data_IF_662569905319
#
_entry.id   IF_662569905319
#
_cell.length_a   1.000
_cell.length_b   1.000
_cell.length_c   1.000
_cell.angle_alpha   90.00
_cell.angle_beta   90.00
_cell.angle_gamma   90.00
#
_symmetry.space_group_name_H-M   'P 1'
#
loop_
_entity.id
_entity.type
_entity.pdbx_description
1 polymer ?
#
# COMPACT_ATOMS: atom_id res chain seq x y z
N UNK A 1 -26.62 0.29 -28.47
CA UNK A 1 -26.42 -1.41 -28.21
C UNK A 1 -27.81 -1.99 -27.69
N UNK A 2 -27.82 -2.74 -28.30
CA UNK A 2 -28.83 -4.03 -28.10
C UNK A 2 -28.67 -4.73 -26.98
N UNK A 3 -29.81 -4.31 -25.86
CA UNK A 3 -29.79 -4.67 -24.58
C UNK A 3 -30.24 -6.35 -24.52
N UNK A 4 -29.67 -7.38 -24.36
CA UNK A 4 -29.65 -8.82 -24.29
C UNK A 4 -30.49 -8.88 -23.00
N UNK A 5 -31.91 -8.88 -22.85
CA UNK A 5 -33.06 -8.72 -21.52
C UNK A 5 -32.82 -10.83 -21.46
N UNK A 6 -32.16 -11.21 -20.20
CA UNK A 6 -31.72 -12.51 -19.52
C UNK A 6 -32.72 -12.54 -18.68
N UNK A 7 -33.98 -13.17 -18.67
CA UNK A 7 -34.99 -13.24 -17.97
C UNK A 7 -34.49 -14.70 -17.07
N UNK A 8 -33.97 -14.36 -15.42
CA UNK A 8 -32.99 -15.30 -14.87
C UNK A 8 -33.71 -16.71 -14.47
N UNK A 9 -35.34 -16.78 -14.18
CA UNK A 9 -36.09 -17.47 -14.10
C UNK A 9 -36.08 -18.51 -15.28
N UNK A 10 -36.11 -18.18 -16.46
CA UNK A 10 -36.43 -19.08 -17.76
C UNK A 10 -34.89 -19.41 -17.70
N UNK A 11 -33.69 -18.86 -17.59
CA UNK A 11 -32.44 -19.60 -17.58
C UNK A 11 -32.08 -20.59 -16.39
N UNK A 12 -32.51 -20.68 -15.29
CA UNK A 12 -32.87 -21.46 -14.03
C UNK A 12 -33.38 -23.15 -14.66
N UNK A 13 -34.93 -22.38 -15.31
CA UNK A 13 -35.70 -23.15 -15.78
C UNK A 13 -35.04 -24.15 -16.64
N UNK A 14 -34.62 -23.59 -17.52
CA UNK A 14 -33.52 -24.18 -18.65
C UNK A 14 -32.37 -25.15 -17.91
N UNK A 15 -31.83 -24.64 -17.35
CA UNK A 15 -30.53 -25.53 -16.52
C UNK A 15 -31.66 -26.78 -15.68
N UNK A 16 -32.62 -26.45 -15.39
CA UNK A 16 -32.59 -27.76 -14.54
C UNK A 16 -33.83 -28.77 -15.55
N UNK A 17 -34.36 -28.33 -16.46
CA UNK A 17 -34.67 -29.26 -17.32
C UNK A 17 -33.52 -29.78 -17.88
N UNK A 18 -32.36 -29.09 -18.57
CA UNK A 18 -30.91 -30.23 -19.12
C UNK A 18 -30.64 -30.99 -17.27
N UNK A 19 -30.51 -30.68 -16.82
CA UNK A 19 -29.93 -31.53 -15.64
C UNK A 19 -30.79 -33.09 -15.15
N UNK A 20 -32.44 -32.63 -15.64
CA UNK A 20 -33.28 -33.90 -15.77
C UNK A 20 -33.01 -34.52 -17.11
N UNK A 21 -32.54 -33.81 -18.45
CA UNK A 21 -32.39 -34.60 -19.41
C UNK A 21 -30.91 -35.91 -19.44
N UNK A 22 -29.68 -35.00 -18.38
CA UNK A 22 -28.92 -35.51 -18.05
C UNK A 22 -29.01 -37.04 -17.83
N UNK A 23 -29.67 -36.80 -16.41
CA UNK A 23 -30.17 -37.93 -15.51
C UNK A 23 -30.91 -39.02 -16.25
N UNK A 24 -31.78 -39.03 -17.38
CA UNK A 24 -32.48 -39.79 -18.15
C UNK A 24 -31.42 -40.10 -18.71
N UNK A 25 -30.27 -39.64 -19.95
CA UNK A 25 -29.70 -40.20 -20.43
C UNK A 25 -28.32 -41.32 -19.65
N UNK A 26 -28.04 -40.76 -18.63
CA UNK A 26 -27.37 -41.24 -17.45
C UNK A 26 -28.18 -42.99 -17.68
N UNK A 27 -29.26 -42.52 -16.75
CA UNK A 27 -29.94 -43.51 -16.98
C UNK A 27 -30.37 -44.78 -17.68
N UNK A 28 -30.63 -44.52 -18.84
CA UNK A 28 -30.59 -45.25 -20.13
C UNK A 28 -29.37 -45.66 -20.59
N UNK A 29 -27.95 -45.40 -20.72
CA UNK A 29 -26.80 -45.46 -20.44
C UNK A 29 -26.55 -47.00 -19.95
N UNK A 30 -26.99 -46.47 -18.44
CA UNK A 30 -26.59 -47.49 -17.10
C UNK A 30 -27.44 -48.91 -17.66
N UNK A 31 -28.77 -48.82 -18.28
CA UNK A 31 -29.49 -50.11 -18.68
C UNK A 31 -29.29 -50.68 -19.43
N UNK A 32 -28.35 -49.92 -20.36
CA UNK A 32 -27.86 -50.35 -22.18
C UNK A 32 -26.26 -51.48 -21.83
N UNK A 33 -25.73 -50.65 -20.38
CA UNK A 33 -24.38 -51.00 -20.48
C UNK A 33 -24.38 -52.94 -20.39
N UNK A 34 -25.24 -53.41 -19.16
CA UNK A 34 -24.84 -54.97 -19.52
C UNK A 34 -25.22 -55.59 -20.52
N UNK A 35 -26.49 -55.06 -20.97
CA UNK A 35 -26.51 -56.18 -22.60
C UNK A 35 -25.46 -56.03 -23.65
N UNK A 36 -24.67 -54.70 -23.57
CA UNK A 36 -24.16 -54.42 -25.05
C UNK A 36 -23.01 -54.88 -24.55
N UNK A 37 -22.01 -54.73 -23.31
CA UNK A 37 -20.56 -55.43 -22.96
C UNK A 37 -20.74 -56.51 -23.25
N UNK A 38 -21.96 -57.40 -22.70
CA UNK A 38 -21.45 -58.80 -22.34
C UNK A 38 -22.53 -59.51 -23.80
N UNK A 39 -22.03 -59.25 -24.91
CA UNK A 39 -22.85 -59.92 -26.02
C UNK A 39 -22.09 -61.31 -26.34
N UNK A 40 -23.04 -62.53 -25.92
CA UNK A 40 -22.54 -63.82 -26.04
C UNK A 40 -22.16 -64.09 -28.01
N UNK A 41 -21.36 -64.81 -27.83
CA UNK A 41 -21.05 -65.20 -29.85
C UNK A 41 -22.77 -66.12 -29.90
N UNK A 42 -22.95 -65.62 -30.85
CA UNK A 42 -24.20 -66.47 -31.90
C UNK A 42 -23.49 -68.00 -32.03
N UNK A 43 -22.44 -68.43 -32.04
CA UNK A 43 -22.03 -69.55 -32.58
C UNK A 43 -20.96 -70.08 -31.86
N UNK A 44 -20.55 -71.61 -32.20
CA UNK A 44 -19.12 -71.78 -31.22
C UNK A 44 -17.86 -71.85 -32.20
N UNK A 45 -17.93 -71.03 -33.30
CA UNK A 45 -17.12 -70.50 -33.56
C UNK A 45 -15.96 -69.49 -34.16
N UNK A 46 -14.63 -68.88 -34.65
CA UNK A 46 -14.21 -67.93 -34.55
C UNK A 46 -14.47 -66.80 -35.23
N UNK A 47 -15.39 -66.25 -36.09
CA UNK A 47 -15.90 -65.20 -36.74
C UNK A 47 -16.38 -64.87 -35.74
N UNK A 48 -18.20 -65.60 -34.99
CA UNK A 48 -19.20 -65.39 -34.06
C UNK A 48 -18.34 -64.94 -32.90
N UNK A 49 -17.03 -65.57 -32.57
CA UNK A 49 -16.29 -64.89 -31.05
C UNK A 49 -16.03 -63.72 -31.28
N UNK A 50 -15.25 -63.17 -32.47
CA UNK A 50 -14.15 -62.44 -33.00
C UNK A 50 -15.58 -60.58 -33.33
N UNK A 51 -16.72 -61.60 -33.86
CA UNK A 51 -17.94 -60.51 -33.79
C UNK A 51 -17.97 -59.90 -32.53
N UNK A 52 -18.79 -60.87 -31.70
CA UNK A 52 -19.05 -60.55 -30.08
C UNK A 52 -17.71 -59.56 -29.17
N UNK A 53 -16.44 -59.96 -29.30
CA UNK A 53 -15.62 -59.51 -28.88
C UNK A 53 -15.55 -57.77 -29.88
N UNK A 54 -15.87 -57.75 -31.18
CA UNK A 54 -15.81 -56.57 -31.35
C UNK A 54 -16.92 -55.61 -30.91
N UNK A 55 -17.79 -55.81 -30.91
CA UNK A 55 -19.13 -55.35 -30.40
C UNK A 55 -19.10 -54.82 -29.00
N UNK A 56 -18.38 -56.03 -27.91
CA UNK A 56 -18.15 -55.46 -26.59
C UNK A 56 -16.81 -54.52 -26.03
N UNK A 57 -15.85 -54.52 -27.21
CA UNK A 57 -15.30 -52.99 -27.12
C UNK A 57 -15.36 -52.22 -27.58
N UNK A 58 -16.81 -52.01 -29.00
CA UNK A 58 -16.99 -50.39 -29.55
C UNK A 58 -18.25 -50.42 -27.79
N UNK A 59 -18.64 -51.12 -27.16
CA UNK A 59 -19.82 -50.87 -25.88
C UNK A 59 -18.46 -50.18 -25.13
N UNK A 60 -17.69 -50.86 -24.76
CA UNK A 60 -16.82 -50.19 -23.65
C UNK A 60 -16.39 -49.02 -23.77
N UNK A 61 -15.67 -48.67 -25.18
CA UNK A 61 -15.55 -47.09 -25.76
C UNK A 61 -16.95 -46.35 -25.35
N UNK A 62 -17.93 -46.59 -25.87
CA UNK A 62 -19.02 -46.12 -25.85
C UNK A 62 -19.41 -45.57 -24.42
N UNK A 63 -19.17 -46.33 -23.39
CA UNK A 63 -19.37 -46.10 -22.11
C UNK A 63 -18.34 -45.48 -21.63
N UNK A 64 -16.91 -45.10 -22.00
CA UNK A 64 -15.88 -44.14 -21.38
C UNK A 64 -16.50 -42.69 -22.67
N UNK A 65 -16.93 -42.75 -23.46
CA UNK A 65 -17.59 -41.47 -24.20
C UNK A 65 -18.12 -40.77 -23.54
N UNK A 66 -19.39 -41.71 -22.97
CA UNK A 66 -20.63 -41.39 -22.17
C UNK A 66 -20.28 -40.79 -20.99
N UNK A 67 -19.48 -41.55 -20.01
CA UNK A 67 -19.15 -40.79 -19.16
C UNK A 67 -18.24 -39.48 -18.98
N UNK A 68 -17.65 -39.10 -20.17
CA UNK A 68 -17.24 -37.85 -20.34
C UNK A 68 -17.82 -36.95 -20.91
N UNK A 69 -18.71 -37.13 -21.58
CA UNK A 69 -19.96 -36.23 -21.71
C UNK A 69 -20.89 -35.95 -21.03
N UNK A 70 -21.06 -37.08 -19.59
CA UNK A 70 -21.99 -36.78 -18.52
C UNK A 70 -21.23 -35.76 -17.52
N UNK A 71 -19.92 -35.61 -17.67
CA UNK A 71 -19.47 -34.93 -16.84
C UNK A 71 -19.48 -33.48 -17.37
N UNK A 72 -19.27 -33.21 -18.43
CA UNK A 72 -19.39 -31.93 -19.62
C UNK A 72 -20.12 -31.68 -19.57
N UNK A 73 -21.74 -32.44 -19.19
CA UNK A 73 -22.95 -32.03 -19.23
C UNK A 73 -23.12 -31.44 -17.74
N UNK A 74 -22.98 -31.88 -16.84
CA UNK A 74 -23.22 -31.84 -15.68
C UNK A 74 -22.31 -30.23 -15.11
N UNK A 75 -21.15 -30.07 -15.97
CA UNK A 75 -20.37 -28.48 -15.53
C UNK A 75 -20.92 -27.81 -16.35
N UNK A 76 -21.29 -28.36 -17.47
CA UNK A 76 -22.10 -26.94 -17.95
C UNK A 76 -23.62 -26.73 -17.90
N UNK A 77 -24.15 -27.69 -17.51
CA UNK A 77 -25.29 -26.82 -16.19
C UNK A 77 -24.93 -26.35 -15.08
N UNK A 78 -24.14 -26.85 -14.48
CA UNK A 78 -23.84 -25.94 -13.17
C UNK A 78 -23.09 -24.19 -13.82
N UNK A 79 -22.43 -23.99 -14.87
CA UNK A 79 -22.36 -22.91 -15.53
C UNK A 79 -23.05 -22.02 -15.85
N UNK A 80 -24.53 -22.64 -15.98
CA UNK A 80 -25.58 -22.03 -17.05
C UNK A 80 -26.08 -21.66 -15.51
N UNK A 81 -26.60 -22.69 -14.17
CA UNK A 81 -27.27 -21.94 -12.89
C UNK A 81 -26.41 -21.19 -12.14
N UNK A 82 -25.07 -20.94 -12.33
CA UNK A 82 -24.51 -20.20 -11.96
C UNK A 82 -24.67 -18.29 -12.24
N UNK A 83 -24.83 -19.01 -13.57
CA UNK A 83 -25.03 -17.64 -14.26
C UNK A 83 -25.84 -16.44 -14.49
N UNK A 84 -27.42 -17.39 -14.26
CA UNK A 84 -28.43 -16.99 -13.98
C UNK A 84 -28.94 -16.85 -12.20
N UNK A 85 -27.73 -17.20 -11.50
CA UNK A 85 -28.01 -16.62 -10.29
C UNK A 85 -27.09 -15.40 -10.37
N UNK A 86 -26.27 -15.26 -11.33
CA UNK A 86 -25.35 -13.46 -11.63
C UNK A 86 -26.64 -12.96 -11.88
N UNK A 87 -27.68 -12.83 -13.25
CA UNK A 87 -28.11 -11.85 -13.76
C UNK A 87 -29.07 -11.61 -12.80
N UNK A 88 -29.65 -12.55 -11.95
CA UNK A 88 -30.87 -12.13 -10.53
C UNK A 88 -30.12 -11.43 -9.57
N UNK A 89 -28.83 -11.40 -9.24
CA UNK A 89 -28.33 -10.91 -8.38
C UNK A 89 -27.88 -9.40 -8.43
N UNK A 90 -27.89 -9.28 -9.89
CA UNK A 90 -27.35 -8.26 -10.69
C UNK A 90 -28.90 -7.39 -11.32
N UNK A 91 -29.70 -7.97 -11.35
CA UNK A 91 -31.06 -7.38 -11.55
C UNK A 91 -31.83 -6.78 -9.76
N UNK A 92 -31.47 -7.50 -8.32
CA UNK A 92 -31.69 -7.57 -7.28
C UNK A 92 -31.08 -6.07 -7.23
N UNK A 93 -29.43 -5.92 -7.63
CA UNK A 93 -29.15 -4.57 -7.42
C UNK A 93 -29.53 -3.78 -7.99
N UNK A 94 -29.42 -3.76 -9.30
CA UNK A 94 -30.26 -2.70 -10.20
C UNK A 94 -31.90 -1.94 -9.79
N UNK A 95 -32.26 -2.55 -9.57
CA UNK A 95 -33.33 -2.08 -8.65
C UNK A 95 -33.75 -1.58 -7.28
N UNK A 96 -32.42 -2.23 -6.52
CA UNK A 96 -32.41 -1.16 -5.37
C UNK A 96 -31.52 -0.01 -5.36
N UNK A 97 -31.02 0.23 -6.75
CA UNK A 97 -30.20 1.01 -6.46
C UNK A 97 -31.38 2.21 -7.38
N UNK A 98 -31.94 1.99 -7.85
CA UNK A 98 -33.28 2.83 -8.81
C UNK A 98 -33.81 3.39 -7.45
N UNK A 99 -34.12 2.18 -6.98
CA UNK A 99 -35.18 2.98 -5.59
C UNK A 99 -34.62 3.85 -4.93
N UNK A 100 -32.74 3.45 -4.54
CA UNK A 100 -32.34 4.35 -3.79
C UNK A 100 -32.20 6.07 -4.61
N UNK A 101 -32.11 5.41 -5.96
CA UNK A 101 -32.02 7.33 -6.92
C UNK A 101 -33.37 7.84 -6.91
N UNK A 102 -34.55 6.98 -6.50
CA UNK A 102 -35.94 7.83 -6.41
C UNK A 102 -35.99 8.71 -5.22
N UNK A 103 -35.42 7.76 -3.96
CA UNK A 103 -35.76 8.77 -2.94
C UNK A 103 -34.62 10.09 -2.79
N UNK A 104 -33.52 9.60 -3.07
CA UNK A 104 -32.66 10.45 -3.04
C UNK A 104 -32.46 11.57 -4.16
N UNK A 105 -33.12 11.56 -5.16
CA UNK A 105 -33.42 13.05 -6.50
C UNK A 105 -34.07 14.01 -5.41
N UNK A 106 -34.77 14.40 -4.47
CA UNK A 106 -35.42 15.44 -4.11
C UNK A 106 -34.59 15.74 -3.22
N UNK A 107 -33.79 15.18 -2.55
CA UNK A 107 -32.48 15.90 -1.45
C UNK A 107 -31.56 16.24 -2.41
N UNK A 108 -31.03 15.61 -3.07
CA UNK A 108 -29.55 15.97 -3.98
C UNK A 108 -30.14 17.09 -4.56
N UNK A 109 -31.35 17.52 -5.07
CA UNK A 109 -31.62 18.63 -5.87
C UNK A 109 -32.05 19.50 -5.13
N UNK A 110 -31.95 19.61 -4.18
CA UNK A 110 -32.56 20.74 -2.95
C UNK A 110 -31.08 21.09 -2.27
N UNK A 111 -30.81 20.02 -1.95
CA UNK A 111 -29.48 20.13 -0.46
C UNK A 111 -28.00 19.47 -1.01
N UNK A 112 -27.98 19.52 -1.96
CA UNK A 112 -26.68 18.70 -2.55
C UNK A 112 -26.17 17.51 -1.97
N UNK A 113 -27.11 17.16 -1.27
CA UNK A 113 -27.33 15.46 -0.68
C UNK A 113 -27.96 14.39 -0.93
N UNK A 114 -28.02 12.79 -0.88
CA UNK A 114 -28.86 12.42 -0.69
C UNK A 114 -29.52 12.07 0.86
N UNK A 115 -30.52 11.53 0.72
CA UNK A 115 -31.16 11.13 2.04
C UNK A 115 -30.57 10.02 2.50
N UNK A 116 -30.50 9.16 2.05
CA UNK A 116 -29.66 7.59 2.54
C UNK A 116 -28.51 7.70 1.42
N UNK A 117 -27.47 6.92 2.08
CA UNK A 117 -26.64 6.80 1.29
C UNK A 117 -25.45 7.24 1.85
N UNK A 118 -24.35 6.43 2.17
CA UNK A 118 -22.34 6.89 2.29
C UNK A 118 -21.76 7.71 1.59
N UNK A 119 -21.23 8.62 2.14
CA UNK A 119 -20.27 9.74 1.33
C UNK A 119 -19.27 8.40 0.69
N UNK A 120 -18.80 9.70 -0.75
CA UNK A 120 -17.71 9.04 -1.58
C UNK A 120 -16.68 9.15 -0.97
N UNK A 121 -15.84 8.28 -1.12
CA UNK A 121 -14.66 8.36 -0.64
C UNK A 121 -13.41 9.32 -1.36
N UNK A 122 -12.70 10.29 -0.73
CA UNK A 122 -11.43 10.60 -1.77
C UNK A 122 -11.05 9.51 -2.89
N UNK A 123 -10.64 9.95 -3.31
CA UNK A 123 -10.03 9.40 -4.83
C UNK A 123 -8.63 9.84 -4.96
N UNK A 124 -8.38 11.93 -5.34
CA UNK A 124 -7.46 12.19 -5.15
C UNK A 124 -6.50 12.40 -4.24
N UNK A 125 -5.17 12.32 -3.84
CA UNK A 125 -3.92 12.78 -3.25
C UNK A 125 -4.70 13.65 -2.34
N UNK A 126 -4.95 13.41 -0.95
CA UNK A 126 -5.42 14.69 -0.49
C UNK A 126 -7.02 14.83 -0.10
N UNK A 127 -7.69 14.44 -1.16
CA UNK A 127 -8.85 14.77 -1.42
C UNK A 127 -10.15 14.08 -0.45
N UNK A 128 -10.51 15.37 0.37
CA UNK A 128 -11.54 15.25 1.16
C UNK A 128 -12.74 13.48 1.14
N UNK A 129 -13.10 13.30 1.77
CA UNK A 129 -14.17 11.90 2.11
C UNK A 129 -15.53 12.96 1.96
N UNK A 130 -16.71 12.58 1.19
CA UNK A 130 -17.67 13.54 1.28
C UNK A 130 -18.62 12.87 2.17
N UNK A 131 -19.62 13.53 2.41
CA UNK A 131 -20.65 13.75 3.80
C UNK A 131 -21.40 12.52 3.56
N UNK A 132 -21.59 11.61 4.07
CA UNK A 132 -22.78 10.79 4.19
C UNK A 132 -24.38 11.57 3.94
N UNK A 133 -25.50 10.74 4.16
CA UNK A 133 -26.71 10.94 3.48
C UNK A 133 -27.35 11.68 4.93
N UNK A 134 -28.50 12.47 4.76
CA UNK A 134 -28.87 13.48 5.83
C UNK A 134 -29.23 12.76 7.17
N UNK A 135 -30.50 11.62 6.26
CA UNK A 135 -30.91 10.28 7.53
C UNK A 135 -30.21 9.37 7.67
N UNK A 136 -29.63 8.76 6.85
CA UNK A 136 -28.86 7.29 6.67
C UNK A 136 -27.34 7.67 6.08
N UNK A 137 -26.09 7.28 6.90
CA UNK A 137 -25.02 6.84 6.21
C UNK A 137 -24.02 7.25 6.87
N UNK A 138 -22.56 6.71 6.81
CA UNK A 138 -21.63 7.21 6.93
C UNK A 138 -20.73 8.04 5.96
N UNK A 139 -20.06 9.16 6.98
CA UNK A 139 -19.05 10.13 5.81
C UNK A 139 -17.91 8.84 5.09
N UNK A 140 -18.06 9.55 4.13
CA UNK A 140 -16.92 8.94 3.37
C UNK A 140 -15.48 9.12 3.37
N UNK A 141 -14.18 8.12 3.65
CA UNK A 141 -12.89 8.19 4.21
C UNK A 141 -12.01 9.59 3.08
N UNK A 142 -11.43 10.07 3.41
CA UNK A 142 -10.71 11.17 3.03
C UNK A 142 -9.13 10.42 2.52
N UNK A 143 -9.01 10.52 1.40
CA UNK A 143 -7.26 10.33 0.68
C UNK A 143 -6.25 10.59 1.01
N UNK A 144 -5.23 9.42 1.27
CA UNK A 144 -3.83 9.88 1.45
C UNK A 144 -3.13 10.96 1.23
N UNK A 145 -2.41 11.55 1.31
CA UNK A 145 -1.44 12.34 0.98
C UNK A 145 -0.27 11.58 0.11
N UNK A 146 -0.59 11.03 -1.14
CA UNK A 146 0.40 10.30 -1.63
C UNK A 146 2.07 11.21 -1.90
N UNK A 147 1.88 12.14 -2.13
CA UNK A 147 3.31 12.92 -2.53
C UNK A 147 3.78 13.85 -1.12
N UNK A 148 5.15 14.19 -1.17
CA UNK A 148 5.31 14.99 -0.23
C UNK A 148 5.03 16.12 -0.40
N UNK A 149 4.69 16.89 1.06
CA UNK A 149 4.31 17.91 1.83
C UNK A 149 2.21 17.62 1.37
N UNK A 150 1.80 16.78 0.69
CA UNK A 150 0.93 16.72 0.65
C UNK A 150 -0.17 16.62 2.16
N UNK A 151 -0.85 17.38 2.88
CA UNK A 151 -1.59 16.25 3.52
C UNK A 151 -2.77 15.27 3.26
N UNK A 152 -3.14 14.60 4.37
CA UNK A 152 -4.25 13.48 4.12
C UNK A 152 -5.52 14.44 4.04
N UNK A 153 -6.54 14.11 3.12
CA UNK A 153 -7.70 14.12 3.56
C UNK A 153 -8.48 14.25 4.27
N UNK A 154 -9.61 14.78 4.72
CA UNK A 154 -10.65 15.02 6.05
C UNK A 154 -11.19 14.04 5.55
N UNK A 155 -11.75 13.21 6.51
CA UNK A 155 -13.25 12.36 6.36
C UNK A 155 -14.57 12.65 6.64
N UNK A 156 -15.18 12.47 5.68
CA UNK A 156 -16.83 13.22 5.39
C UNK A 156 -17.43 12.90 6.89
N UNK A 157 -18.51 13.89 7.14
CA UNK A 157 -19.45 13.88 8.04
C UNK A 157 -20.43 12.96 7.86
N UNK A 158 -20.93 12.41 8.66
CA UNK A 158 -22.21 11.83 8.70
C UNK A 158 -23.32 12.24 8.65
N UNK A 159 -24.88 12.48 8.39
CA UNK A 159 -25.79 13.08 8.78
C UNK A 159 -26.46 12.92 10.43
N UNK A 160 -27.73 12.32 10.29
CA UNK A 160 -28.37 12.09 11.94
C UNK A 160 -27.88 10.88 12.77
N UNK A 161 -27.89 9.78 11.15
CA UNK A 161 -27.34 8.51 11.87
C UNK A 161 -26.19 7.85 10.94
N UNK A 162 -25.11 7.63 11.09
CA UNK A 162 -23.81 6.88 10.38
C UNK A 162 -22.71 7.37 11.68
N UNK A 163 -21.51 7.03 11.20
CA UNK A 163 -20.23 7.05 11.09
C UNK A 163 -19.58 8.23 10.32
N UNK A 164 -18.93 9.37 11.41
CA UNK A 164 -17.74 9.76 9.99
C UNK A 164 -16.71 8.80 9.80
N UNK A 165 -16.11 9.76 8.28
CA UNK A 165 -15.25 9.03 7.68
C UNK A 165 -13.76 8.94 8.24
N UNK A 166 -12.99 8.21 7.96
CA UNK A 166 -11.77 8.33 8.25
C UNK A 166 -10.99 9.86 7.83
N UNK A 167 -9.42 10.09 8.39
CA UNK A 167 -8.75 11.02 7.76
C UNK A 167 -7.43 10.01 7.02
N UNK A 168 -7.32 10.83 5.99
CA UNK A 168 -6.26 10.29 4.85
C UNK A 168 -4.90 10.34 5.60
N UNK A 169 -3.87 9.42 5.38
CA UNK A 169 -2.77 9.42 5.99
C UNK A 169 -2.24 10.93 4.97
N UNK A 170 -0.93 11.74 5.98
CA UNK A 170 -0.63 12.49 5.34
C UNK A 170 0.68 12.37 4.36
N UNK A 171 0.97 12.68 3.34
CA UNK A 171 1.99 12.49 2.46
C UNK A 171 3.48 13.08 3.42
N UNK A 172 4.75 12.31 2.59
CA UNK A 172 6.20 13.29 3.39
C UNK A 172 6.13 14.37 3.92
N UNK A 173 6.53 14.69 5.19
CA UNK A 173 6.72 15.99 6.12
C UNK A 173 5.12 16.48 6.47
N UNK A 174 3.97 16.12 5.39
CA UNK A 174 2.52 16.73 5.77
C UNK A 174 1.59 15.91 6.45
N UNK A 175 0.64 17.03 7.49
CA UNK A 175 -0.40 16.35 8.25
C UNK A 175 -1.27 15.49 7.75
N UNK A 176 -1.51 14.65 8.47
CA UNK A 176 -2.68 13.29 8.13
C UNK A 176 -4.14 14.56 8.54
N UNK A 177 -5.06 13.77 7.84
CA UNK A 177 -6.77 14.51 7.59
C UNK A 177 -7.32 14.22 8.44
N UNK A 178 -7.70 15.23 9.66
CA UNK A 178 -8.86 14.61 10.19
C UNK A 178 -9.71 14.28 9.80
N UNK A 179 -10.54 13.22 11.30
CA UNK A 179 -11.67 12.42 10.78
C UNK A 179 -12.96 13.53 11.06
N UNK A 180 -14.07 12.43 10.29
CA UNK A 180 -15.60 13.05 9.91
C UNK A 180 -16.36 13.13 11.10
N UNK A 181 -17.02 13.91 11.39
CA UNK A 181 -17.75 13.75 12.70
C UNK A 181 -19.14 12.75 12.43
N UNK A 182 -18.91 12.46 13.94
CA UNK A 182 -20.29 11.36 13.64
C UNK A 182 -21.64 11.91 13.61
N UNK A 183 -22.86 11.02 13.30
CA UNK A 183 -23.99 11.57 13.20
C UNK A 183 -24.94 12.01 14.63
N UNK A 184 -25.69 12.85 14.35
CA UNK A 184 -25.75 13.80 15.25
C UNK A 184 -26.78 13.21 16.43
N UNK A 185 -27.35 12.46 16.02
CA UNK A 185 -28.36 11.07 16.82
C UNK A 185 -27.30 9.76 17.48
N UNK A 186 -26.81 8.72 16.09
CA UNK A 186 -26.20 7.62 16.33
C UNK A 186 -24.83 7.95 15.83
N UNK A 187 -23.89 7.68 16.20
CA UNK A 187 -22.67 7.38 15.11
C UNK A 187 -21.25 7.97 16.08
N UNK A 188 -19.78 6.80 15.44
CA UNK A 188 -19.10 7.40 15.96
C UNK A 188 -18.55 8.41 15.18
N UNK A 189 -17.56 9.25 15.83
CA UNK A 189 -16.20 10.31 15.05
C UNK A 189 -15.55 9.12 14.07
N UNK A 190 -15.05 9.85 13.50
CA UNK A 190 -14.41 9.01 12.49
C UNK A 190 -13.07 9.20 12.91
N UNK A 191 -11.75 8.68 12.69
CA UNK A 191 -10.07 8.18 13.59
C UNK A 191 -9.67 9.46 12.42
N UNK A 192 -8.79 10.07 13.07
CA UNK A 192 -7.79 11.35 12.06
C UNK A 192 -6.67 10.30 11.55
N UNK A 193 -6.43 10.65 10.25
CA UNK A 193 -4.77 10.48 9.09
C UNK A 193 -3.63 10.39 10.24
N UNK A 194 -2.98 9.63 10.04
CA UNK A 194 -1.25 9.90 10.73
C UNK A 194 -0.74 10.75 9.72
N UNK A 195 -0.02 11.44 10.72
CA UNK A 195 1.31 12.81 9.89
C UNK A 195 1.94 11.58 8.80
N UNK A 196 2.65 12.31 7.65
CA UNK A 196 4.22 11.73 6.28
C UNK A 196 5.36 11.66 7.40
N UNK A 197 5.82 10.79 7.62
CA UNK A 197 7.40 10.87 8.13
C UNK A 197 7.98 12.10 6.90
N UNK A 198 9.12 12.58 7.48
CA UNK A 198 9.96 13.79 7.15
C UNK A 198 11.08 12.81 5.80
N UNK A 199 11.44 13.06 4.81
CA UNK A 199 12.00 12.56 3.90
C UNK A 199 13.19 13.35 3.95
N UNK A 200 13.47 14.89 4.23
CA UNK A 200 14.25 15.94 3.74
C UNK A 200 14.97 15.33 5.61
N UNK A 201 16.98 15.69 5.48
CA UNK A 201 16.81 15.47 6.61
C UNK A 201 17.00 17.01 7.02
N UNK A 202 16.50 16.64 8.41
CA UNK A 202 16.31 17.59 9.53
C UNK A 202 14.80 18.38 9.09
N UNK A 203 14.52 17.64 8.42
CA UNK A 203 12.91 18.02 8.39
C UNK A 203 11.76 17.57 9.21
N UNK A 204 10.96 17.92 9.93
CA UNK A 204 9.87 17.73 10.50
C UNK A 204 9.01 16.95 10.09
N UNK A 205 8.27 16.02 10.88
CA UNK A 205 6.92 15.24 10.29
C UNK A 205 5.74 16.05 10.30
N UNK A 206 5.34 14.84 9.60
CA UNK A 206 3.85 15.89 10.14
C UNK A 206 3.23 15.36 11.17
N UNK A 207 2.23 16.35 11.24
CA UNK A 207 1.20 16.07 13.23
C UNK A 207 0.52 14.66 12.25
N UNK A 208 -0.05 14.26 12.99
CA UNK A 208 -1.20 13.54 12.99
C UNK A 208 -3.14 14.28 13.17
N UNK A 209 -3.52 13.94 12.47
CA UNK A 209 -4.84 14.35 12.18
C UNK A 209 -6.35 14.52 13.38
N UNK A 210 -6.59 15.21 13.83
CA UNK A 210 -7.70 15.11 14.64
C UNK A 210 -8.54 13.83 14.22
N UNK A 211 -8.78 13.39 15.82
CA UNK A 211 -10.29 12.07 15.79
C UNK A 211 -11.84 13.31 15.06
N UNK A 212 -13.05 12.75 14.81
CA UNK A 212 -14.33 13.22 14.17
C UNK A 212 -14.49 13.79 15.89
N UNK A 213 -15.54 14.05 15.82
CA UNK A 213 -16.38 14.09 17.51
C UNK A 213 -18.06 12.98 17.38
N UNK A 214 -18.07 12.42 18.19
CA UNK A 214 -18.94 11.92 18.15
C UNK A 214 -20.14 13.34 18.83
N UNK A 215 -21.59 12.78 18.67
CA UNK A 215 -22.65 14.00 19.16
C UNK A 215 -23.51 13.48 20.23
N UNK A 216 -24.62 12.96 20.06
CA UNK A 216 -25.74 12.26 21.58
C UNK A 216 -25.27 10.70 21.29
N UNK A 217 -25.39 10.42 20.75
CA UNK A 217 -24.62 8.87 21.03
C UNK A 217 -23.55 8.13 20.28
N UNK A 218 -21.93 7.78 20.40
CA UNK A 218 -21.15 7.43 19.89
C UNK A 218 -19.88 7.57 21.01
N UNK A 219 -18.76 7.20 20.14
CA UNK A 219 -17.52 7.56 21.06
C UNK A 219 -16.83 8.61 19.93
N UNK A 220 -16.15 9.15 20.53
CA UNK A 220 -14.78 10.21 19.62
C UNK A 220 -14.22 9.64 18.73
N UNK A 221 -13.96 9.84 17.64
CA UNK A 221 -12.51 8.73 16.76
C UNK A 221 -11.14 9.02 17.50
N UNK A 222 -10.20 8.44 17.57
CA UNK A 222 -9.01 8.44 17.43
C UNK A 222 -8.63 9.44 16.85
N UNK A 223 -7.62 10.33 17.74
CA UNK A 223 -6.69 11.50 16.54
C UNK A 223 -5.27 10.01 16.05
N UNK A 224 -4.96 10.86 14.78
CA UNK A 224 -3.86 9.74 13.86
C UNK A 224 -2.22 10.64 14.37
N UNK A 225 -1.57 9.67 14.16
CA UNK A 225 -0.58 9.69 14.90
C UNK A 225 0.52 10.69 14.43
N UNK A 226 1.34 11.66 15.43
CA UNK A 226 2.48 12.40 14.36
C UNK A 226 3.41 11.42 14.02
N UNK A 227 3.72 11.70 12.89
CA UNK A 227 5.35 11.41 12.13
C UNK A 227 6.51 11.38 12.89
N UNK A 228 7.90 10.90 13.07
CA UNK A 228 8.88 11.14 13.42
C UNK A 228 9.42 12.39 12.54
N UNK A 229 10.42 13.04 12.85
CA UNK A 229 11.32 14.60 11.80
C UNK A 229 12.24 13.54 11.53
N UNK A 230 12.69 13.66 9.96
CA UNK A 230 14.03 12.47 9.62
C UNK A 230 14.81 13.64 10.27
N UNK A 231 16.31 12.48 10.91
CA UNK A 231 17.62 13.49 11.78
C UNK A 231 17.84 13.94 10.56
N UNK A 232 18.89 14.98 11.41
CA UNK A 232 19.75 16.28 10.77
C UNK A 232 20.22 15.31 9.50
N UNK A 233 21.20 16.09 9.02
CA UNK A 233 22.31 15.63 7.93
C UNK A 233 23.38 15.60 8.86
N UNK A 234 24.31 14.61 8.94
CA UNK A 234 25.53 14.25 9.25
C UNK A 234 26.46 15.92 9.09
N UNK A 235 27.08 16.38 10.12
CA UNK A 235 27.95 17.24 9.71
C UNK A 235 28.55 17.02 9.03
N UNK A 236 28.98 17.89 7.89
CA UNK A 236 30.32 17.55 6.78
C UNK A 236 31.44 18.55 7.35
N UNK A 237 32.14 17.87 7.42
CA UNK A 237 33.43 18.57 7.59
C UNK A 237 34.27 18.46 6.28
N UNK A 238 34.61 19.57 5.40
CA UNK A 238 35.01 19.40 4.50
C UNK A 238 36.31 19.16 3.96
N UNK A 239 36.92 19.27 4.80
CA UNK A 239 38.53 18.91 4.81
C UNK A 239 39.24 18.29 5.08
N UNK A 240 39.68 17.10 4.47
CA UNK A 240 40.30 16.18 4.57
C UNK A 240 42.36 16.06 4.47
N UNK A 241 42.22 17.60 4.04
CA UNK A 241 43.75 18.00 3.92
C UNK A 241 43.95 18.69 5.40
N UNK A 242 45.42 18.62 5.65
CA UNK A 242 45.63 19.61 7.38
C UNK A 242 45.78 20.70 6.38
N UNK A 243 46.33 21.37 7.65
CA UNK A 243 46.03 22.77 7.53
C UNK A 243 48.42 23.05 7.18
N UNK A 244 48.73 23.80 6.48
CA UNK A 244 49.77 22.85 5.74
C UNK A 244 51.21 23.17 6.81
N UNK A 245 51.94 22.19 6.68
CA UNK A 245 52.86 21.59 7.28
C UNK A 245 54.09 22.70 7.96
N UNK A 246 54.24 23.01 8.77
CA UNK A 246 55.41 23.95 9.33
C UNK A 246 56.85 23.24 8.85
N UNK A 247 57.47 24.61 8.58
CA UNK A 247 58.67 24.87 8.25
C UNK A 247 60.01 24.16 8.81
N UNK A 248 60.67 23.46 7.81
CA UNK A 248 61.94 22.75 8.07
C UNK A 248 63.02 23.35 8.90
N UNK A 249 63.13 22.82 10.32
CA UNK A 249 64.23 23.87 10.93
C UNK A 249 65.59 23.76 10.75
N UNK A 250 66.83 24.70 10.43
CA UNK A 250 67.82 24.93 10.03
C UNK A 250 68.85 23.88 10.55
N UNK A 251 70.07 23.54 10.19
CA UNK A 251 71.03 22.81 11.07
C UNK A 251 71.33 23.10 12.66
N UNK A 252 70.88 22.47 13.47
CA UNK A 252 70.92 22.58 15.06
C UNK A 252 69.46 22.96 15.28
N UNK A 253 68.85 23.31 14.76
CA UNK A 253 67.81 24.32 15.25
C UNK A 253 66.29 23.77 15.20
N UNK A 254 65.26 23.65 15.74
CA UNK A 254 63.78 22.84 16.04
C UNK A 254 63.15 23.43 14.43
N UNK A 255 62.38 22.69 14.25
CA UNK A 255 61.60 22.95 13.08
C UNK A 255 60.24 23.79 13.01
N UNK A 256 59.96 24.51 12.71
CA UNK A 256 58.97 25.47 12.86
C UNK A 256 57.76 24.66 13.19
N UNK A 257 56.73 25.73 13.45
CA UNK A 257 55.57 25.09 14.18
C UNK A 257 54.69 24.74 12.83
N UNK A 258 53.41 24.06 12.80
CA UNK A 258 52.44 23.64 11.65
C UNK A 258 51.61 24.74 11.45
N UNK A 259 50.84 24.88 10.59
CA UNK A 259 50.00 26.63 10.14
C UNK A 259 48.70 25.96 11.08
N UNK A 260 48.12 26.95 11.42
CA UNK A 260 46.54 26.72 12.20
C UNK A 260 45.63 26.17 11.00
N UNK A 261 45.15 25.65 11.68
CA UNK A 261 43.59 25.31 10.42
C UNK A 261 42.81 26.75 10.14
N UNK A 262 42.37 26.86 9.12
CA UNK A 262 42.27 28.46 8.36
C UNK A 262 40.48 28.23 8.03
N UNK A 263 39.84 26.91 8.00
CA UNK A 263 38.96 26.83 7.53
C UNK A 263 37.90 25.86 8.45
N UNK A 264 37.01 25.84 8.23
CA UNK A 264 35.57 25.34 9.49
C UNK A 264 36.68 23.85 8.98
N UNK A 265 36.47 23.26 10.40
CA UNK A 265 37.15 21.44 10.10
C UNK A 265 37.95 21.17 9.52
N UNK A 266 39.00 22.09 9.38
CA UNK A 266 40.40 21.49 8.60
C UNK A 266 41.30 21.61 10.33
N UNK A 267 42.08 20.52 10.50
CA UNK A 267 43.02 20.67 11.01
C UNK A 267 44.11 21.36 11.07
N UNK A 268 44.89 21.46 12.04
CA UNK A 268 45.99 22.09 12.05
C UNK A 268 46.77 21.06 11.32
N UNK A 269 48.00 22.55 10.61
CA UNK A 269 49.14 21.58 10.34
C UNK A 269 49.75 20.54 11.66
N UNK A 270 51.00 19.49 10.65
CA UNK A 270 51.85 18.91 11.20
C UNK A 270 53.41 20.04 11.56
N UNK A 271 53.83 20.22 12.49
CA UNK A 271 55.13 20.51 13.02
C UNK A 271 56.16 20.26 12.01
N UNK A 272 57.20 21.21 11.76
CA UNK A 272 58.21 20.89 10.90
C UNK A 272 59.34 20.04 11.51
N UNK A 273 59.84 19.14 10.33
CA UNK A 273 60.86 18.48 11.18
C UNK A 273 62.32 19.54 11.62
N UNK A 274 62.94 19.05 12.49
CA UNK A 274 64.48 19.58 13.06
C UNK A 274 65.34 19.46 11.89
N UNK A 275 66.45 20.54 12.18
CA UNK A 275 67.48 20.44 11.23
C UNK A 275 68.42 19.39 11.60
N UNK A 276 69.26 19.28 11.17
CA UNK A 276 70.35 18.32 11.21
C UNK A 276 71.18 19.14 11.73
N UNK A 277 72.35 17.93 12.75
CA UNK A 277 73.51 18.56 13.87
C UNK A 277 74.39 19.01 13.18
N UNK A 278 75.34 20.48 13.75
CA UNK A 278 75.90 21.00 12.97
C UNK A 278 77.24 20.70 13.28
N UNK A 279 77.61 19.59 13.93
CA UNK A 279 79.06 18.72 13.90
C UNK A 279 78.58 17.12 14.03
N UNK A 280 79.73 16.40 13.29
CA UNK A 280 79.76 14.75 13.64
C UNK A 280 79.82 14.80 15.17
N UNK A 281 78.00 13.86 15.45
CA UNK A 281 77.71 13.42 17.00
C UNK A 281 76.89 15.10 17.65
N UNK A 282 76.27 15.69 16.89
CA UNK A 282 75.35 16.52 17.05
C UNK A 282 74.14 15.87 17.27
N UNK A 283 73.06 16.24 18.03
CA UNK A 283 71.77 15.53 18.22
C UNK A 283 70.87 16.51 17.33
N UNK A 284 70.02 15.94 16.39
CA UNK A 284 68.92 16.54 15.63
C UNK A 284 68.14 17.64 16.54
N UNK A 285 68.04 18.50 15.70
CA UNK A 285 66.84 19.59 16.01
C UNK A 285 65.30 19.18 16.67
N UNK A 286 65.05 19.36 17.52
CA UNK A 286 63.83 18.93 18.00
C UNK A 286 62.68 19.31 16.56
N UNK A 287 61.38 18.30 17.03
CA UNK A 287 60.81 18.72 15.87
C UNK A 287 59.73 19.68 16.22
N UNK A 288 59.01 20.57 15.37
CA UNK A 288 58.17 21.65 15.55
C UNK A 288 57.07 21.14 16.41
N UNK A 289 56.53 22.37 16.92
CA UNK A 289 55.13 22.09 17.73
C UNK A 289 53.58 22.20 16.62
N UNK A 290 52.84 20.90 16.67
CA UNK A 290 51.63 21.15 15.95
C UNK A 290 50.82 22.59 15.87
N UNK A 291 50.38 22.86 14.80
CA UNK A 291 49.39 23.82 14.64
C UNK A 291 48.23 23.55 15.82
N UNK A 292 47.49 24.39 16.18
CA UNK A 292 46.42 24.57 16.85
C UNK A 292 45.22 23.85 15.55
N UNK A 293 44.34 23.14 16.01
CA UNK A 293 43.12 22.74 15.15
C UNK A 293 42.00 23.80 15.13
N UNK A 294 41.63 23.76 13.82
CA UNK A 294 40.53 24.54 13.41
C UNK A 294 39.05 24.33 14.39
N UNK A 295 38.26 25.00 14.57
CA UNK A 295 37.06 25.14 15.06
C UNK A 295 35.99 24.00 13.88
N UNK A 296 35.01 23.55 15.26
CA UNK A 296 34.22 22.83 14.45
C UNK A 296 33.18 23.48 13.81
N UNK A 297 32.41 23.48 12.50
CA UNK A 297 31.04 23.90 12.28
C UNK A 297 30.31 24.28 12.89
N UNK A 298 29.62 25.38 12.64
CA UNK A 298 28.80 25.73 13.73
C UNK A 298 27.20 25.38 13.09
N UNK A 299 26.51 24.37 14.36
CA UNK A 299 24.76 23.77 14.18
C UNK A 299 23.83 24.90 13.50
N UNK A 300 24.22 26.10 13.95
CA UNK A 300 23.75 27.38 13.22
C UNK A 300 23.11 27.45 12.25
N UNK A 301 24.74 27.31 11.85
CA UNK A 301 25.08 27.07 9.90
C UNK A 301 24.24 26.40 8.97
N UNK A 302 23.87 25.10 9.45
CA UNK A 302 22.89 24.21 9.13
C UNK A 302 21.56 24.19 9.59
N UNK A 303 20.79 24.83 8.22
CA UNK A 303 19.34 24.73 8.16
C UNK A 303 18.73 24.05 8.60
N UNK A 304 18.28 23.42 10.29
CA UNK A 304 17.64 22.31 10.54
C UNK A 304 17.66 22.15 12.06
N UNK A 305 16.32 22.56 12.99
CA UNK A 305 16.32 21.75 14.10
C UNK A 305 16.75 20.46 14.44
N UNK A 306 17.72 20.10 15.16
CA UNK A 306 18.49 18.83 15.75
C UNK A 306 20.18 18.90 14.52
N UNK A 307 19.77 19.22 14.05
CA UNK A 307 21.74 19.36 13.54
C UNK A 307 22.70 19.49 15.02
N UNK A 308 23.46 18.47 14.73
CA UNK A 308 24.72 18.96 15.53
C UNK A 308 25.79 19.62 15.11
N UNK A 309 26.69 20.78 16.10
CA UNK A 309 27.56 20.71 15.37
C UNK A 309 28.69 20.39 15.19
N UNK A 310 29.84 20.01 14.06
CA UNK A 310 30.84 18.89 14.31
C UNK A 310 31.57 19.56 15.89
N UNK A 311 32.31 18.21 16.49
CA UNK A 311 33.45 18.18 17.05
C UNK A 311 34.62 19.61 16.75
N UNK A 312 34.95 19.95 17.22
CA UNK A 312 36.13 20.79 16.94
C UNK A 312 37.32 19.88 17.18
N UNK A 313 38.24 19.98 15.95
CA UNK A 313 39.39 19.01 16.05
C UNK A 313 40.52 18.92 16.95
N UNK A 314 41.94 18.24 17.39
CA UNK A 314 42.69 18.03 18.10
C UNK A 314 43.82 18.58 17.26
N UNK A 315 44.41 19.93 17.66
CA UNK A 315 45.65 19.93 17.63
C UNK A 315 46.84 19.15 16.75
N UNK A 316 47.49 19.30 15.68
CA UNK A 316 48.18 18.99 15.12
C UNK A 316 49.64 18.54 16.12
N UNK A 317 50.01 17.55 15.86
CA UNK A 317 51.10 16.37 16.77
C UNK A 317 52.35 17.00 16.80
N UNK A 318 53.36 17.61 17.33
CA UNK A 318 54.88 18.22 17.34
C UNK A 318 55.59 17.21 16.98
#
# INVERSE_FOLDING_TARGET
MSFVIAVPEFLSAAATDLANLGSTISAANAAASIPTTGVLAAGADDVSAAIAALFGAHAQAYQTISAQAATFHAQFVQTLSAGAGAYANAEAANVQQSLLNAINAPTQALLGRPLIGDGADGTAPGQNGGAGGLLYGNGGNGAAGVNAGIAGGSGGAAGLIGNGGSGGAGGAGAAGGSGGQGGLLYGNGGAGGNGGAATIPGGNGGAGGAGGNAWLFGNGGAGGLGAAGAAGAAGVNPLTVPAGQGSMGNNGEPGGPGQPGTEFGQTGGTGGTGGTGLSVGGTGGTGGTGGTGGNGADAAAVVGFGANGDPGFAGGKG
#
